data_IF_651621022059
#
_entry.id   IF_651621022059
#
_cell.length_a   1.000
_cell.length_b   1.000
_cell.length_c   1.000
_cell.angle_alpha   90.00
_cell.angle_beta   90.00
_cell.angle_gamma   90.00
#
_symmetry.space_group_name_H-M   'P 1'
#
loop_
_entity.id
_entity.type
_entity.pdbx_description
1 polymer ?
#
# COMPACT_ATOMS: atom_id res chain seq x y z
N UNK A 1 3.25 -40.24 -17.73
CA UNK A 1 2.88 -40.19 -15.89
C UNK A 1 4.17 -39.32 -15.82
N UNK A 2 3.48 -38.07 -15.24
CA UNK A 2 3.96 -37.00 -14.74
C UNK A 2 4.11 -37.30 -13.64
N UNK A 3 5.16 -37.60 -12.56
CA UNK A 3 4.85 -37.73 -11.23
C UNK A 3 4.42 -36.12 -10.27
N UNK A 4 3.64 -36.08 -9.59
CA UNK A 4 3.60 -34.98 -8.35
C UNK A 4 4.36 -34.90 -7.59
N UNK A 5 5.67 -33.87 -7.51
CA UNK A 5 6.06 -33.49 -6.61
C UNK A 5 5.65 -32.89 -5.59
N UNK A 6 5.17 -33.20 -4.62
CA UNK A 6 4.79 -33.02 -3.36
C UNK A 6 5.13 -31.48 -2.59
N UNK A 7 4.40 -30.36 -3.36
CA UNK A 7 4.69 -28.90 -2.68
C UNK A 7 4.16 -29.19 -1.60
N UNK A 8 5.14 -29.27 -0.43
CA UNK A 8 4.73 -28.73 0.73
C UNK A 8 3.56 -27.47 0.78
N UNK A 9 2.17 -28.22 1.47
CA UNK A 9 0.97 -27.55 1.59
C UNK A 9 1.61 -26.50 2.07
N UNK A 10 1.67 -24.88 1.74
CA UNK A 10 1.37 -23.51 1.84
C UNK A 10 0.69 -23.41 2.83
N UNK A 11 0.20 -23.38 3.98
CA UNK A 11 -0.57 -23.41 5.06
C UNK A 11 -1.67 -22.25 4.26
N UNK A 12 -2.92 -22.76 3.71
CA UNK A 12 -3.81 -22.01 3.32
C UNK A 12 -4.34 -20.66 4.15
N UNK A 13 -4.37 -20.81 5.24
CA UNK A 13 -4.83 -20.47 6.48
C UNK A 13 -4.39 -19.24 7.42
N UNK A 14 -3.14 -18.85 6.78
CA UNK A 14 -2.88 -17.38 7.18
C UNK A 14 -2.50 -16.48 5.87
N UNK A 15 -3.64 -15.15 6.39
CA UNK A 15 -4.15 -13.57 5.65
C UNK A 15 -2.66 -13.33 5.99
N UNK A 16 -1.67 -13.07 4.80
CA UNK A 16 -0.76 -12.39 4.82
C UNK A 16 0.94 -12.36 5.77
N UNK A 17 1.73 -12.50 5.10
CA UNK A 17 3.05 -12.65 5.93
C UNK A 17 3.43 -11.43 6.13
N UNK A 18 4.09 -11.40 7.45
CA UNK A 18 3.77 -10.01 8.16
C UNK A 18 5.43 -9.85 8.61
N UNK A 19 6.05 -10.45 7.68
CA UNK A 19 7.48 -10.22 7.51
C UNK A 19 7.50 -8.95 6.42
N UNK A 20 6.54 -8.45 5.50
CA UNK A 20 6.64 -7.37 5.10
C UNK A 20 7.61 -6.38 5.26
N UNK A 21 7.26 -5.79 6.36
CA UNK A 21 8.04 -4.22 6.84
C UNK A 21 9.36 -4.65 6.95
N UNK A 22 10.67 -5.54 6.97
CA UNK A 22 11.95 -6.22 7.28
C UNK A 22 12.63 -5.27 6.29
N UNK A 23 12.00 -5.28 5.39
CA UNK A 23 13.12 -5.02 3.71
C UNK A 23 11.95 -3.96 2.81
N UNK A 24 10.84 -3.81 3.03
CA UNK A 24 10.09 -2.82 1.84
C UNK A 24 10.77 -1.98 1.41
N UNK A 25 10.41 -1.17 0.17
CA UNK A 25 10.94 -0.15 -0.25
C UNK A 25 9.90 1.07 0.40
N UNK A 26 8.68 0.68 1.21
CA UNK A 26 8.05 1.14 2.20
C UNK A 26 9.01 1.72 3.57
N UNK A 27 9.96 0.77 4.13
CA UNK A 27 10.60 1.41 4.90
C UNK A 27 11.86 2.63 4.97
N UNK A 28 12.15 2.04 3.76
CA UNK A 28 13.03 3.01 3.14
C UNK A 28 12.30 4.11 3.26
N UNK A 29 11.22 4.83 2.37
CA UNK A 29 10.23 5.77 2.40
C UNK A 29 9.87 6.53 3.91
N UNK A 30 9.64 5.73 4.73
CA UNK A 30 9.71 5.84 5.92
C UNK A 30 10.54 6.83 6.68
N UNK A 31 11.71 6.05 6.79
CA UNK A 31 13.09 6.96 6.78
C UNK A 31 13.47 8.11 6.18
N UNK A 32 12.98 7.94 5.35
CA UNK A 32 13.55 9.28 4.43
C UNK A 32 12.58 10.59 5.10
N UNK A 33 11.26 10.22 5.65
CA UNK A 33 10.31 11.54 5.86
C UNK A 33 10.80 11.35 6.75
N UNK A 34 11.36 10.28 8.19
CA UNK A 34 11.32 10.63 9.08
C UNK A 34 13.06 11.30 9.42
N UNK A 35 13.50 11.34 8.16
CA UNK A 35 14.71 12.37 8.34
C UNK A 35 14.44 13.81 7.53
N UNK A 36 13.33 14.29 7.02
CA UNK A 36 13.13 15.11 6.64
C UNK A 36 12.45 16.28 7.92
N UNK A 37 11.39 15.14 8.87
CA UNK A 37 11.05 15.77 9.93
C UNK A 37 12.22 15.92 11.10
N UNK A 38 13.32 15.37 11.19
CA UNK A 38 14.31 15.34 12.07
C UNK A 38 14.78 16.94 11.75
N UNK A 39 15.07 17.52 10.56
CA UNK A 39 15.94 18.28 9.95
C UNK A 39 15.13 19.72 10.36
N UNK A 40 13.86 19.80 10.90
CA UNK A 40 13.27 21.07 11.75
C UNK A 40 12.67 22.37 10.52
N UNK A 41 12.87 21.63 9.28
CA UNK A 41 12.55 22.71 8.40
C UNK A 41 11.69 23.97 8.90
N UNK A 42 12.31 25.07 8.38
CA UNK A 42 10.88 26.17 8.52
C UNK A 42 9.78 25.90 7.01
N UNK A 43 10.48 25.80 6.12
CA UNK A 43 9.43 25.66 4.80
C UNK A 43 10.06 24.27 4.30
N UNK A 44 9.05 23.75 3.40
CA UNK A 44 8.75 22.66 2.80
C UNK A 44 8.38 22.68 1.34
N UNK A 45 8.77 22.85 0.38
CA UNK A 45 8.88 22.82 -0.75
C UNK A 45 7.92 22.27 -1.71
N UNK A 46 6.70 21.33 -1.45
CA UNK A 46 6.00 20.06 -2.27
C UNK A 46 6.19 20.14 -3.72
N UNK A 47 6.41 19.27 -4.51
CA UNK A 47 6.55 19.32 -5.97
C UNK A 47 4.98 19.22 -6.60
N UNK A 48 3.87 18.40 -5.10
CA UNK A 48 2.48 18.54 -5.28
C UNK A 48 1.99 19.06 -4.00
N UNK A 49 0.84 20.10 -4.26
CA UNK A 49 0.23 20.25 -2.90
C UNK A 49 -0.82 21.16 -3.76
N UNK A 50 -2.25 21.26 -2.88
CA UNK A 50 -3.52 22.47 -3.27
C UNK A 50 -3.68 22.92 -2.46
N UNK A 51 -3.94 24.30 -2.02
CA UNK A 51 -3.80 25.70 -1.60
C UNK A 51 -5.18 24.65 -0.56
N UNK A 52 -4.47 25.28 0.82
CA UNK A 52 -5.34 24.77 1.89
C UNK A 52 -4.91 23.39 2.53
N UNK A 53 -4.29 22.58 1.61
CA UNK A 53 -3.67 21.19 2.41
C UNK A 53 -2.78 21.11 3.33
N UNK A 54 -2.40 20.39 4.00
CA UNK A 54 -1.83 19.80 4.84
C UNK A 54 -0.34 21.12 5.28
N UNK A 55 -0.57 21.83 6.81
CA UNK A 55 0.99 22.06 6.54
C UNK A 55 2.62 21.39 6.33
N UNK A 56 3.33 21.71 6.32
CA UNK A 56 4.65 21.42 5.73
C UNK A 56 5.24 20.62 6.82
N UNK A 57 4.84 20.38 8.01
CA UNK A 57 5.29 19.69 8.51
C UNK A 57 4.12 18.77 8.90
N UNK A 58 2.89 18.73 8.84
CA UNK A 58 1.92 17.56 8.75
C UNK A 58 1.79 16.79 8.05
N UNK A 59 1.96 17.47 6.43
CA UNK A 59 2.34 16.24 5.46
C UNK A 59 3.51 15.09 5.34
N UNK A 60 4.21 15.13 5.46
CA UNK A 60 5.45 14.02 5.78
C UNK A 60 5.33 13.59 7.25
N UNK A 61 4.86 14.00 7.99
CA UNK A 61 4.24 13.34 9.62
C UNK A 61 2.55 12.36 8.93
N UNK A 62 2.05 12.88 8.29
CA UNK A 62 0.80 11.97 8.03
C UNK A 62 1.29 10.73 6.82
N UNK A 63 2.00 10.85 6.10
CA UNK A 63 2.61 10.31 4.96
C UNK A 63 3.35 9.26 5.84
N UNK A 64 4.57 9.60 6.42
CA UNK A 64 4.55 8.26 7.49
C UNK A 64 3.57 7.34 8.56
N UNK A 65 2.99 8.28 8.85
CA UNK A 65 1.71 7.02 9.90
C UNK A 65 0.75 6.36 8.53
N UNK A 66 0.44 7.06 7.56
CA UNK A 66 -0.65 6.13 6.56
C UNK A 66 0.42 4.88 6.51
N UNK A 67 1.77 5.24 6.03
CA UNK A 67 2.82 3.52 5.44
C UNK A 67 2.78 2.73 6.64
N UNK A 68 3.08 3.27 8.27
CA UNK A 68 3.15 2.34 9.10
C UNK A 68 1.52 1.54 9.20
N UNK A 69 0.71 2.59 9.09
CA UNK A 69 -0.88 1.95 9.28
C UNK A 69 -1.21 0.70 8.40
N UNK A 70 -0.93 1.16 6.62
CA UNK A 70 -0.54 0.03 5.80
C UNK A 70 -0.23 -0.99 6.13
N UNK A 71 1.13 -0.98 6.51
CA UNK A 71 1.96 -1.92 6.92
C UNK A 71 1.34 -3.34 8.11
N UNK A 72 0.73 -2.67 8.86
CA UNK A 72 0.24 -3.30 10.13
C UNK A 72 -1.14 -3.77 9.15
N UNK A 73 -1.67 -3.24 8.76
CA UNK A 73 -3.04 -4.05 7.89
C UNK A 73 -2.41 -5.20 6.91
N UNK A 74 -1.36 -5.19 6.59
CA UNK A 74 -1.08 -6.32 5.31
C UNK A 74 -1.17 -7.87 5.84
N UNK A 75 -0.21 -8.00 7.57
CA UNK A 75 -0.95 -9.61 7.43
C UNK A 75 -2.31 -9.52 8.32
N UNK A 76 -3.30 -8.71 8.24
CA UNK A 76 -4.73 -8.91 9.13
C UNK A 76 -5.59 -9.32 7.61
N UNK A 77 -4.90 -8.75 6.31
CA UNK A 77 -6.11 -9.08 4.98
C UNK A 77 -5.61 -10.01 4.09
N UNK A 78 -6.55 -10.95 3.77
CA UNK A 78 -6.16 -11.91 3.20
C UNK A 78 -6.15 -11.75 1.17
N UNK A 79 -6.72 -10.66 1.38
CA UNK A 79 -6.42 -10.05 -0.27
C UNK A 79 -6.61 -8.08 -0.01
N UNK A 80 -6.42 -7.82 -1.22
CA UNK A 80 -6.30 -6.34 -1.57
C UNK A 80 -7.60 -5.62 -1.38
N UNK A 81 -8.63 -6.00 -1.46
CA UNK A 81 -10.03 -5.61 -1.06
C UNK A 81 -10.49 -5.09 0.39
N UNK A 82 -9.99 -6.57 0.84
CA UNK A 82 -9.78 -6.20 2.44
C UNK A 82 -8.97 -5.44 3.32
N UNK A 83 -7.93 -5.40 2.30
CA UNK A 83 -6.77 -4.27 2.86
C UNK A 83 -7.07 -3.01 2.33
N UNK A 84 -8.06 -2.90 1.35
CA UNK A 84 -8.30 -1.07 0.79
C UNK A 84 -9.72 -1.01 1.82
N UNK A 85 -10.25 -1.85 2.17
CA UNK A 85 -11.59 -1.70 3.21
C UNK A 85 -11.28 -1.27 4.83
N UNK A 86 -10.06 -1.44 5.47
CA UNK A 86 -9.35 -1.57 6.23
C UNK A 86 -8.48 -0.23 6.19
N UNK A 87 -8.36 0.34 5.14
CA UNK A 87 -7.49 1.38 5.56
C UNK A 87 -8.39 2.67 5.11
N UNK A 88 -9.35 2.47 4.34
CA UNK A 88 -11.01 3.36 4.33
C UNK A 88 -11.28 3.68 5.13
N UNK A 89 -11.03 2.43 6.18
CA UNK A 89 -11.96 2.43 7.52
C UNK A 89 -11.34 3.65 8.22
N UNK A 90 -10.07 3.95 8.40
CA UNK A 90 -9.45 4.41 8.74
C UNK A 90 -8.95 5.95 8.18
N UNK A 91 -9.15 6.20 7.41
CA UNK A 91 -8.83 7.09 6.94
C UNK A 91 -10.25 7.77 5.56
N UNK A 92 -11.17 8.08 6.29
CA UNK A 92 -12.14 8.17 5.66
C UNK A 92 -12.00 9.60 4.60
N UNK A 93 -11.16 10.57 4.98
CA UNK A 93 -11.12 11.22 4.08
C UNK A 93 -9.99 11.46 2.93
N UNK A 94 -9.30 10.17 2.73
CA UNK A 94 -8.42 10.41 1.70
C UNK A 94 -9.21 10.02 0.33
N UNK A 95 -9.78 10.87 -0.25
CA UNK A 95 -10.27 10.15 -1.38
C UNK A 95 -9.83 9.96 -2.65
N UNK A 96 -9.33 8.79 -2.50
CA UNK A 96 -8.57 8.16 -3.42
C UNK A 96 -9.76 6.81 -3.63
N UNK A 97 -10.52 7.19 -4.45
CA UNK A 97 -12.13 5.87 -4.65
C UNK A 97 -11.26 5.33 -5.26
N UNK A 98 -11.15 3.69 -5.45
CA UNK A 98 -11.74 2.94 -6.31
C UNK A 98 -12.29 2.54 -7.69
N UNK A 99 -12.96 3.10 -7.35
CA UNK A 99 -14.50 3.56 -7.70
C UNK A 99 -14.52 4.25 -9.35
N UNK A 100 -13.58 5.18 -9.09
CA UNK A 100 -12.85 5.96 -10.51
C UNK A 100 -12.42 5.77 -12.07
N UNK A 101 -11.60 4.61 -11.70
CA UNK A 101 -11.14 3.90 -12.84
C UNK A 101 -11.38 2.78 -13.18
N UNK A 102 -12.86 2.41 -13.70
CA UNK A 102 -13.30 0.90 -14.33
C UNK A 102 -12.95 1.94 -15.54
N UNK A 103 -11.30 1.36 -15.95
CA UNK A 103 -11.06 1.46 -17.67
C UNK A 103 -11.91 -0.58 -17.27
N UNK A 104 -12.78 -0.35 -18.78
CA UNK A 104 -12.98 -1.67 -19.45
C UNK A 104 -11.66 -2.34 -19.31
N UNK A 105 -11.73 -3.79 -18.65
CA UNK A 105 -10.45 -4.38 -18.88
C UNK A 105 -11.16 -5.19 -20.63
N UNK A 106 -10.49 -4.99 -21.62
CA UNK A 106 -10.95 -5.15 -22.82
C UNK A 106 -10.04 -7.04 -22.68
N UNK A 107 -11.32 -7.65 -22.90
CA UNK A 107 -11.32 -9.09 -22.79
C UNK A 107 -10.19 -9.80 -24.00
N UNK A 108 -9.00 -9.94 -23.63
CA UNK A 108 -8.03 -10.91 -24.46
C UNK A 108 -8.53 -11.93 -24.79
N UNK A 109 -9.18 -12.74 -26.38
CA UNK A 109 -9.51 -13.54 -26.74
C UNK A 109 -8.17 -14.55 -26.28
N UNK A 110 -8.48 -15.70 -25.89
CA UNK A 110 -7.50 -16.94 -26.09
C UNK A 110 -7.32 -17.14 -27.07
N UNK A 111 -6.15 -17.05 -27.74
CA UNK A 111 -5.84 -17.73 -29.21
C UNK A 111 -6.34 -19.59 -29.11
N UNK A 112 -7.04 -20.14 -29.57
CA UNK A 112 -7.00 -21.77 -30.05
C UNK A 112 -5.66 -22.18 -30.36
N UNK A 113 -5.06 -23.15 -30.16
CA UNK A 113 -3.90 -24.25 -30.55
C UNK A 113 -5.00 -25.36 -30.95
N UNK A 114 -4.34 -25.32 -32.77
CA UNK A 114 -4.56 -26.91 -33.18
C UNK A 114 -3.77 -28.01 -32.68
#
# INVERSE_FOLDING_TARGET
>A
QCKDTDLKEVESDKCGDSDMLKLTPRAEWIRGLEQIQALKSSIIIPGHALPGDLTDDEAPALTAAYLREFEAQIPLACNSADLIAAMQKKYPASKTSPASNSVPRSSRSKGSCS
#
